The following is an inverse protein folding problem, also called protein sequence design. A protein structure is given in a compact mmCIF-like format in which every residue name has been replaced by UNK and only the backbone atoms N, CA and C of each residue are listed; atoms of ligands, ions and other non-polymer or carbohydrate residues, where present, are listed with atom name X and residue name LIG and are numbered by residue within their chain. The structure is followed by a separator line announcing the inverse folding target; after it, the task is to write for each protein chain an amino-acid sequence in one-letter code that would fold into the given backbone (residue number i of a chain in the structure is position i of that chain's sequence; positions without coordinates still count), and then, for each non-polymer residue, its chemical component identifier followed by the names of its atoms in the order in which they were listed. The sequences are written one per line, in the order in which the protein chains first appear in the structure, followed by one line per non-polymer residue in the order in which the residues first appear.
data_IF_140885423319
#
_entry.id   IF_140885423319
#
_cell.length_a   1.000
_cell.length_b   1.000
_cell.length_c   1.000
_cell.angle_alpha   90.00
_cell.angle_beta   90.00
_cell.angle_gamma   90.00
#
_symmetry.space_group_name_H-M   'P 1'
#
loop_
_entity.id
_entity.type
_entity.pdbx_description
1 polymer ?
#
# COMPACT_ATOMS: atom_id res chain seq x y z
N UNK A 1 23.22 -0.48 -10.98
CA UNK A 1 21.92 -1.24 -9.95
C UNK A 1 20.59 -0.55 -10.79
N UNK A 2 19.69 -1.18 -11.09
CA UNK A 2 18.53 -0.59 -11.93
C UNK A 2 17.55 -0.24 -11.26
N UNK A 3 17.54 1.56 -10.57
CA UNK A 3 16.78 1.96 -9.20
C UNK A 3 15.11 2.07 -10.56
N UNK A 4 14.26 0.92 -10.55
CA UNK A 4 13.22 0.95 -10.90
C UNK A 4 12.03 1.68 -10.26
N UNK A 5 11.67 3.15 -10.32
CA UNK A 5 10.22 3.56 -9.65
C UNK A 5 9.43 2.63 -9.89
N UNK A 6 8.41 1.80 -9.18
CA UNK A 6 7.54 1.23 -9.11
C UNK A 6 6.46 2.14 -8.73
N UNK A 7 5.37 2.11 -8.88
CA UNK A 7 4.13 2.90 -8.82
C UNK A 7 3.46 2.34 -7.53
N UNK A 8 2.83 2.87 -6.69
CA UNK A 8 2.32 1.91 -5.42
C UNK A 8 1.00 0.94 -6.30
N UNK A 9 0.55 1.51 -7.49
CA UNK A 9 0.11 0.21 -7.82
C UNK A 9 0.33 -0.89 -8.54
N UNK A 10 1.52 -0.44 -8.95
CA UNK A 10 1.85 -1.73 -9.55
C UNK A 10 2.91 -2.65 -8.39
N UNK A 11 3.30 -2.12 -7.48
CA UNK A 11 3.75 -3.04 -6.44
C UNK A 11 2.92 -3.58 -5.68
N UNK A 12 1.60 -2.57 -5.50
CA UNK A 12 0.62 -3.06 -4.72
C UNK A 12 0.15 -4.57 -5.39
N UNK A 13 -0.28 -4.64 -6.93
CA UNK A 13 -0.48 -5.86 -7.74
C UNK A 13 0.09 -6.64 -7.83
N UNK A 14 1.83 -6.35 -8.07
CA UNK A 14 2.85 -7.20 -7.88
C UNK A 14 1.96 -8.57 -6.11
N UNK A 15 2.17 -7.69 -5.48
CA UNK A 15 2.41 -8.52 -4.07
C UNK A 15 0.88 -9.15 -3.31
N UNK A 16 -0.09 -8.84 -4.03
CA UNK A 16 -1.41 -8.93 -3.71
C UNK A 16 -1.97 -9.54 -4.59
N UNK A 17 -2.11 -9.68 -5.94
CA UNK A 17 -2.41 -9.73 -7.25
C UNK A 17 -4.08 -9.20 -6.92
N UNK A 18 -4.13 -7.96 -6.59
CA UNK A 18 -5.27 -7.26 -6.59
C UNK A 18 -4.89 -5.70 -6.94
N UNK A 19 -5.84 -5.31 -7.41
CA UNK A 19 -5.89 -3.89 -7.48
C UNK A 19 -5.83 -2.62 -6.07
N UNK A 20 -5.21 -1.87 -5.86
CA UNK A 20 -5.51 -1.23 -4.87
C UNK A 20 -6.89 -0.33 -4.77
N UNK A 21 -7.63 -0.57 -3.53
CA UNK A 21 -8.28 0.33 -3.34
C UNK A 21 -7.54 1.70 -3.06
N UNK A 22 -8.78 3.22 -3.74
CA UNK A 22 -8.16 4.12 -3.11
C UNK A 22 -7.78 4.62 -1.87
N UNK A 23 -8.54 4.32 -0.58
CA UNK A 23 -7.70 4.23 0.79
C UNK A 23 -6.62 3.57 1.02
N UNK A 24 -5.81 2.21 0.47
CA UNK A 24 -5.04 1.51 0.47
C UNK A 24 -3.78 2.31 -0.15
N UNK A 25 -3.80 2.95 -1.47
CA UNK A 25 -2.95 3.69 -2.24
C UNK A 25 -2.40 4.72 -1.33
N UNK A 26 -3.68 6.16 -0.59
CA UNK A 26 -3.53 6.85 0.17
C UNK A 26 -2.61 6.30 1.28
N UNK A 27 -3.22 5.52 1.87
CA UNK A 27 -2.43 4.59 3.23
C UNK A 27 -0.55 4.99 2.52
N UNK A 28 -0.18 4.05 1.83
CA UNK A 28 0.99 3.56 1.67
C UNK A 28 1.81 5.61 0.84
N UNK A 29 1.34 6.38 0.14
CA UNK A 29 1.26 7.22 0.05
C UNK A 29 2.13 8.25 1.40
N UNK A 30 1.34 7.99 2.41
CA UNK A 30 1.00 9.04 3.63
C UNK A 30 2.14 8.20 4.33
N UNK A 31 2.58 6.76 4.20
CA UNK A 31 3.79 6.37 5.09
C UNK A 31 4.97 6.50 4.65
N UNK A 32 4.65 6.16 2.78
CA UNK A 32 6.36 6.39 2.76
C UNK A 32 6.73 7.95 2.51
N UNK A 33 5.63 9.06 2.53
CA UNK A 33 5.99 10.50 2.96
C UNK A 33 6.63 10.52 4.72
N UNK A 34 6.14 9.15 5.79
CA UNK A 34 6.85 8.84 7.19
C UNK A 34 5.55 9.65 7.82
N UNK A 35 4.61 9.90 7.18
CA UNK A 35 3.41 10.84 8.31
C UNK A 35 2.70 9.25 9.40
N UNK A 36 2.49 9.59 10.32
CA UNK A 36 1.75 8.72 10.99
C UNK A 36 0.46 8.75 10.90
N UNK A 37 -0.06 7.66 10.38
CA UNK A 37 -1.37 6.86 10.01
C UNK A 37 -1.74 6.18 10.33
N UNK A 38 -3.44 6.79 10.82
CA UNK A 38 -4.46 5.62 11.49
C UNK A 38 -5.07 5.00 10.46
N UNK A 39 -5.14 3.92 9.86
CA UNK A 39 -5.78 2.94 9.06
C UNK A 39 -7.06 2.59 9.61
N UNK A 40 -8.15 3.10 10.07
CA UNK A 40 -9.05 2.55 10.44
C UNK A 40 -10.32 2.20 9.08
N UNK A 41 -10.62 1.29 8.92
CA UNK A 41 -11.91 0.82 8.15
C UNK A 41 -12.58 -0.40 8.40
N UNK A 42 -13.56 -0.90 8.36
CA UNK A 42 -14.34 -2.63 8.39
C UNK A 42 -13.52 -3.84 8.47
N UNK A 43 -13.77 -4.91 9.12
CA UNK A 43 -12.86 -6.20 8.85
C UNK A 43 -13.02 -6.49 7.48
N UNK A 44 -12.68 -6.88 6.66
CA UNK A 44 -12.26 -8.06 5.33
C UNK A 44 -11.81 -6.91 4.29
N UNK A 45 -11.43 -5.26 4.95
CA UNK A 45 -11.49 -4.19 3.79
C UNK A 45 -10.04 -4.52 3.44
N UNK A 46 -8.83 -5.24 3.78
CA UNK A 46 -7.48 -5.29 3.05
C UNK A 46 -6.61 -4.38 3.60
N UNK A 47 -6.70 -4.14 5.21
CA UNK A 47 -5.98 -3.71 6.13
C UNK A 47 -4.42 -4.22 6.23
N UNK A 48 -4.23 -5.51 6.25
CA UNK A 48 -3.44 -6.42 6.28
C UNK A 48 -2.37 -6.23 5.00
N UNK A 49 -3.19 -6.50 3.89
CA UNK A 49 -2.42 -6.21 2.98
C UNK A 49 -2.17 -5.08 2.76
N UNK A 50 -2.52 -4.00 3.17
CA UNK A 50 -2.00 -2.56 3.08
C UNK A 50 -0.71 -2.53 3.81
N UNK A 51 -0.79 -3.05 5.11
CA UNK A 51 0.31 -2.56 5.52
C UNK A 51 1.76 -3.73 5.47
N UNK A 52 1.22 -4.81 4.65
CA UNK A 52 2.44 -5.50 4.44
C UNK A 52 3.18 -5.07 3.06
N UNK A 53 1.97 -4.42 2.04
CA UNK A 53 2.82 -3.53 0.50
C UNK A 53 3.36 -2.63 0.92
N UNK A 54 3.63 -2.30 2.23
CA UNK A 54 4.76 -1.08 2.72
C UNK A 54 5.93 -1.78 3.33
N UNK A 55 6.06 -2.79 3.55
CA UNK A 55 6.86 -3.67 3.86
C UNK A 55 8.36 -4.32 3.09
N UNK A 56 7.61 -3.99 1.59
CA UNK A 56 9.11 -4.54 1.13
C UNK A 56 9.24 -3.26 0.01
#
# INVERSE_FOLDING_TARGET
MNNRIFSIPHLFYTLTTHQPYNFQTQTIDRILKRQDTLLRAPTGSGKTETAIAKLR
#
